data_IF_418399757886
#
_entry.id   IF_418399757886
#
_cell.length_a   1.000
_cell.length_b   1.000
_cell.length_c   1.000
_cell.angle_alpha   90.00
_cell.angle_beta   90.00
_cell.angle_gamma   90.00
#
_symmetry.space_group_name_H-M   'P 1'
#
loop_
_entity.id
_entity.type
_entity.pdbx_description
1 polymer ?
#
# COMPACT_ATOMS: atom_id res chain seq x y z
N UNK A 1 -8.85 7.93 14.72
CA UNK A 1 -9.39 9.23 14.46
C UNK A 1 -10.86 8.94 13.69
N UNK A 2 -11.64 7.78 13.59
CA UNK A 2 -12.63 7.10 13.27
C UNK A 2 -14.08 7.89 13.51
N UNK A 3 -13.68 8.44 14.79
CA UNK A 3 -15.31 8.99 15.23
C UNK A 3 -15.84 11.01 14.57
N UNK A 4 -14.85 11.67 14.02
CA UNK A 4 -15.33 12.86 13.33
C UNK A 4 -15.68 12.93 12.42
N UNK A 5 -15.33 12.00 11.68
CA UNK A 5 -15.35 11.64 9.80
C UNK A 5 -17.11 11.07 9.95
N UNK A 6 -17.03 10.48 10.50
CA UNK A 6 -18.25 9.13 10.36
C UNK A 6 -19.41 10.31 11.13
N UNK A 7 -19.67 10.99 11.96
CA UNK A 7 -20.40 12.19 12.48
C UNK A 7 -20.71 12.70 11.60
N UNK A 8 -19.61 13.94 10.87
CA UNK A 8 -20.09 14.77 9.48
C UNK A 8 -20.64 14.26 8.57
N UNK A 9 -20.23 13.05 8.30
CA UNK A 9 -20.70 12.17 7.38
C UNK A 9 -22.27 11.36 7.21
N UNK A 10 -22.77 11.74 8.90
CA UNK A 10 -24.01 11.35 8.81
C UNK A 10 -24.84 12.73 8.99
N UNK A 11 -24.00 13.91 9.50
CA UNK A 11 -25.05 15.13 9.54
C UNK A 11 -25.16 15.57 8.03
N UNK A 12 -23.93 15.38 7.14
CA UNK A 12 -23.88 15.69 6.10
C UNK A 12 -25.32 14.82 4.97
N UNK A 13 -24.83 13.68 5.16
CA UNK A 13 -26.15 12.85 4.86
C UNK A 13 -27.55 13.40 4.93
N UNK A 14 -28.07 13.70 6.38
CA UNK A 14 -29.24 14.44 7.09
C UNK A 14 -29.34 15.92 6.31
N UNK A 15 -28.59 16.47 5.73
CA UNK A 15 -28.38 17.70 5.41
C UNK A 15 -28.76 17.86 4.26
N UNK A 16 -28.46 16.97 3.15
CA UNK A 16 -28.48 16.62 1.81
C UNK A 16 -29.73 16.05 1.55
N UNK A 17 -30.19 15.00 2.37
CA UNK A 17 -30.91 13.92 1.66
C UNK A 17 -32.43 14.44 1.99
N UNK A 18 -32.43 15.48 3.09
CA UNK A 18 -33.90 16.64 3.24
C UNK A 18 -34.25 17.59 2.38
N UNK A 19 -33.90 18.33 1.99
CA UNK A 19 -33.77 19.40 0.93
C UNK A 19 -34.06 19.20 -0.55
N UNK A 20 -33.11 17.68 -1.23
CA UNK A 20 -33.35 17.27 -2.48
C UNK A 20 -34.26 16.07 -2.24
N UNK A 21 -35.11 15.64 -1.38
CA UNK A 21 -36.13 14.76 -1.07
C UNK A 21 -37.51 15.47 -1.45
N UNK A 22 -37.50 17.19 -1.15
CA UNK A 22 -38.44 17.67 -0.98
C UNK A 22 -38.31 18.46 -2.44
N UNK A 23 -36.97 18.82 -2.84
CA UNK A 23 -36.99 19.48 -4.65
C UNK A 23 -36.84 18.07 -5.20
N UNK A 24 -36.86 16.99 -5.25
CA UNK A 24 -37.39 16.47 -5.94
C UNK A 24 -38.92 16.18 -5.95
N UNK A 25 -39.38 15.94 -5.23
CA UNK A 25 -40.95 16.10 -5.01
C UNK A 25 -41.73 17.03 -5.48
N UNK A 26 -40.81 18.47 -5.56
CA UNK A 26 -41.86 19.60 -6.23
C UNK A 26 -41.42 19.43 -7.45
N UNK A 27 -40.15 18.79 -8.21
CA UNK A 27 -40.09 18.85 -9.46
C UNK A 27 -40.78 17.65 -10.10
N UNK A 28 -40.67 16.24 -9.77
CA UNK A 28 -41.73 15.05 -10.35
C UNK A 28 -43.26 15.99 -10.10
N UNK A 29 -43.52 16.41 -9.32
CA UNK A 29 -44.70 16.98 -9.36
C UNK A 29 -45.30 18.23 -10.44
N UNK A 30 -44.22 18.57 -10.92
CA UNK A 30 -44.03 20.04 -12.39
C UNK A 30 -43.85 19.39 -13.61
N UNK A 31 -42.91 18.13 -13.68
CA UNK A 31 -42.72 17.79 -15.30
C UNK A 31 -42.78 16.35 -15.20
N UNK A 32 -43.42 16.55 -16.54
CA UNK A 32 -43.54 14.55 -16.53
C UNK A 32 -42.38 13.69 -17.22
N UNK A 33 -41.77 14.51 -18.30
CA UNK A 33 -40.78 13.89 -18.85
C UNK A 33 -39.35 13.44 -17.30
N UNK A 34 -39.70 14.58 -16.19
CA UNK A 34 -38.67 14.02 -15.44
C UNK A 34 -38.74 12.35 -14.05
N UNK A 35 -40.76 12.39 -14.08
CA UNK A 35 -41.25 11.10 -14.27
C UNK A 35 -40.95 10.10 -14.80
N UNK A 36 -40.99 10.18 -15.78
CA UNK A 36 -40.59 9.04 -16.85
C UNK A 36 -38.66 8.91 -16.78
N UNK A 37 -37.95 9.50 -16.35
CA UNK A 37 -36.72 9.37 -16.30
C UNK A 37 -36.41 8.25 -14.94
N UNK A 38 -36.87 8.73 -13.82
CA UNK A 38 -36.90 8.49 -12.88
C UNK A 38 -37.53 6.74 -12.66
N UNK A 39 -38.48 7.33 -13.66
CA UNK A 39 -39.27 5.51 -13.59
C UNK A 39 -38.39 4.25 -14.57
N UNK A 40 -37.52 4.67 -15.58
CA UNK A 40 -37.18 4.35 -15.95
C UNK A 40 -35.66 3.94 -15.25
N UNK A 41 -35.11 4.78 -14.46
CA UNK A 41 -34.11 4.57 -14.00
C UNK A 41 -34.23 3.60 -12.87
N UNK A 42 -35.29 3.53 -12.22
CA UNK A 42 -35.82 2.09 -11.19
C UNK A 42 -36.03 0.97 -12.07
N UNK A 43 -36.56 0.90 -13.26
CA UNK A 43 -36.86 0.03 -14.49
C UNK A 43 -35.57 -0.91 -14.62
N UNK A 44 -34.55 0.15 -14.97
CA UNK A 44 -33.06 -0.35 -15.13
C UNK A 44 -32.43 -0.93 -14.22
N UNK A 45 -32.70 -0.25 -13.02
CA UNK A 45 -31.50 -0.71 -12.09
C UNK A 45 -32.01 -2.18 -11.63
N UNK A 46 -33.52 -2.21 -11.38
CA UNK A 46 -34.30 -3.75 -11.07
C UNK A 46 -34.07 -4.50 -12.45
N UNK A 47 -33.46 -4.30 -13.45
CA UNK A 47 -33.01 -5.48 -14.54
C UNK A 47 -31.78 -6.01 -14.54
N UNK A 48 -31.23 -4.27 -14.07
CA UNK A 48 -29.91 -5.07 -13.85
C UNK A 48 -30.02 -5.70 -12.61
N UNK A 49 -30.18 -5.46 -11.52
CA UNK A 49 -30.72 -5.97 -9.96
C UNK A 49 -30.87 -7.55 -10.33
N UNK A 50 -32.10 -8.29 -10.86
CA UNK A 50 -32.72 -9.42 -11.24
C UNK A 50 -31.65 -10.02 -12.12
N UNK A 51 -30.99 -9.36 -12.86
CA UNK A 51 -29.98 -10.32 -13.97
C UNK A 51 -29.14 -10.71 -13.04
N UNK A 52 -28.56 -9.96 -12.69
CA UNK A 52 -27.20 -9.78 -11.22
C UNK A 52 -27.74 -11.23 -10.57
N UNK A 53 -28.35 -10.84 -9.89
CA UNK A 53 -28.81 -11.95 -8.27
C UNK A 53 -29.48 -13.19 -9.18
N UNK A 54 -30.17 -13.26 -9.86
CA UNK A 54 -30.34 -14.87 -11.16
C UNK A 54 -28.75 -15.03 -11.06
N UNK A 55 -28.34 -14.58 -11.60
CA UNK A 55 -26.58 -14.73 -12.03
C UNK A 55 -25.76 -15.10 -11.13
N UNK A 56 -25.76 -15.26 -9.65
CA UNK A 56 -25.49 -15.30 -8.26
C UNK A 56 -26.01 -16.33 -7.38
N UNK A 57 -27.55 -15.68 -7.48
CA UNK A 57 -27.80 -16.55 -6.60
C UNK A 57 -29.36 -17.51 -6.71
N UNK A 58 -29.79 -17.73 -8.12
CA UNK A 58 -30.73 -18.66 -8.24
C UNK A 58 -31.53 -18.52 -7.62
N UNK A 59 -32.17 -17.36 -6.75
CA UNK A 59 -33.48 -16.94 -6.05
C UNK A 59 -33.99 -16.33 -6.89
N UNK A 60 -35.11 -15.89 -6.96
CA UNK A 60 -35.59 -14.89 -7.77
C UNK A 60 -36.62 -14.04 -6.83
N UNK A 61 -36.33 -13.19 -6.64
CA UNK A 61 -37.19 -12.14 -6.17
C UNK A 61 -37.48 -11.30 -6.60
N UNK A 62 -38.43 -11.55 -8.04
CA UNK A 62 -39.56 -10.63 -8.49
C UNK A 62 -40.27 -9.37 -7.99
N UNK A 63 -39.97 -8.67 -7.55
CA UNK A 63 -40.74 -7.53 -6.93
C UNK A 63 -41.11 -6.72 -7.95
N UNK A 64 -42.85 -7.29 -8.26
CA UNK A 64 -43.53 -6.51 -9.03
C UNK A 64 -43.48 -4.97 -9.06
N UNK A 65 -43.49 -3.89 -9.81
CA UNK A 65 -43.67 -2.38 -9.76
C UNK A 65 -45.36 -2.46 -8.92
N UNK A 66 -45.34 -1.92 -8.58
CA UNK A 66 -46.47 -1.25 -8.12
C UNK A 66 -46.46 -0.02 -8.59
N UNK A 67 -47.27 1.19 -9.44
CA UNK A 67 -47.10 2.34 -9.08
C UNK A 67 -46.73 3.14 -7.86
N UNK A 68 -45.43 3.58 -8.30
CA UNK A 68 -44.88 4.48 -7.23
C UNK A 68 -45.23 5.46 -6.18
N UNK A 69 -45.80 5.25 -5.51
CA UNK A 69 -46.19 6.29 -4.55
C UNK A 69 -45.48 7.39 -4.63
N UNK A 70 -44.81 8.75 -5.34
CA UNK A 70 -43.91 9.68 -4.92
C UNK A 70 -43.22 9.57 -4.12
N UNK A 71 -43.79 9.50 -2.54
CA UNK A 71 -42.66 9.03 -1.78
C UNK A 71 -41.61 8.51 -1.82
N UNK A 72 -41.68 7.12 -2.40
CA UNK A 72 -40.76 6.06 -2.41
C UNK A 72 -39.84 6.27 -3.19
N UNK A 73 -40.25 6.96 -4.32
CA UNK A 73 -39.54 7.12 -5.55
C UNK A 73 -38.25 8.05 -4.96
N UNK A 74 -38.49 9.02 -4.34
CA UNK A 74 -37.82 10.35 -3.81
C UNK A 74 -37.25 9.53 -2.77
N UNK A 75 -37.72 8.85 -1.91
CA UNK A 75 -37.05 8.04 -0.81
C UNK A 75 -35.65 7.07 -1.11
N UNK A 76 -35.77 6.39 -2.56
CA UNK A 76 -35.16 5.59 -3.02
C UNK A 76 -34.11 6.69 -3.66
N UNK A 77 -34.58 8.08 -3.95
CA UNK A 77 -33.41 8.85 -4.64
C UNK A 77 -32.63 9.22 -3.82
N UNK A 78 -32.90 9.77 -2.70
CA UNK A 78 -32.67 10.27 -1.68
C UNK A 78 -31.34 9.15 -1.04
N UNK A 79 -31.72 8.30 -0.78
CA UNK A 79 -30.44 6.75 -0.03
C UNK A 79 -29.77 6.94 -1.32
N UNK A 80 -29.69 6.57 -2.36
CA UNK A 80 -28.81 6.38 -3.57
C UNK A 80 -27.50 7.75 -3.79
N UNK A 81 -28.58 8.76 -3.73
CA UNK A 81 -27.65 10.19 -3.99
C UNK A 81 -26.69 9.94 -1.94
N UNK A 82 -27.30 9.73 -1.21
CA UNK A 82 -26.60 9.34 0.40
C UNK A 82 -25.50 8.58 0.09
N UNK A 83 -25.84 7.57 -0.69
CA UNK A 83 -24.67 6.31 -0.69
C UNK A 83 -23.51 6.92 -1.54
N UNK A 84 -23.86 7.49 -2.94
CA UNK A 84 -22.94 7.66 -3.33
C UNK A 84 -22.22 9.20 -2.94
N UNK A 85 -22.51 9.85 -2.02
CA UNK A 85 -21.93 10.77 -1.79
C UNK A 85 -20.83 10.16 -0.58
N UNK A 86 -21.14 9.21 -0.11
CA UNK A 86 -20.34 8.29 0.84
C UNK A 86 -19.22 8.03 0.61
N UNK A 87 -19.61 7.13 -0.53
CA UNK A 87 -18.31 6.18 -1.74
C UNK A 87 -17.60 7.60 -2.19
N UNK A 88 -18.34 8.69 -2.61
CA UNK A 88 -17.35 10.04 -3.52
C UNK A 88 -16.05 10.12 -1.90
N UNK A 89 -16.81 10.72 -0.48
CA UNK A 89 -15.73 11.03 0.24
C UNK A 89 -14.82 9.93 0.81
N UNK A 90 -15.20 8.33 0.92
CA UNK A 90 -14.44 7.18 1.34
C UNK A 90 -13.16 7.21 0.33
N UNK A 91 -13.92 7.11 -1.23
CA UNK A 91 -13.01 7.17 -2.21
C UNK A 91 -11.61 8.62 -2.32
N UNK A 92 -12.07 9.19 -2.20
CA UNK A 92 -11.33 10.70 -2.13
C UNK A 92 -10.42 10.43 -1.28
N UNK A 93 -10.92 10.18 0.23
CA UNK A 93 -9.94 9.62 1.10
C UNK A 93 -8.89 8.62 1.22
N UNK A 94 -9.74 7.54 0.67
CA UNK A 94 -8.58 6.47 0.10
C UNK A 94 -7.39 6.99 -0.52
N UNK A 95 -7.91 7.89 -2.00
CA UNK A 95 -6.98 8.04 -2.75
C UNK A 95 -5.90 9.15 -2.04
N UNK A 96 -6.85 9.99 -0.85
CA UNK A 96 -5.62 11.11 -0.14
C UNK A 96 -4.73 10.25 0.44
N UNK A 97 -5.19 9.26 1.21
CA UNK A 97 -4.01 8.46 2.19
C UNK A 97 -2.97 7.27 1.27
N UNK A 98 -3.40 7.21 0.10
CA UNK A 98 -2.27 6.62 -0.73
C UNK A 98 -1.42 7.61 -1.25
N UNK A 99 -2.20 8.70 -1.92
CA UNK A 99 -0.92 9.89 -2.34
C UNK A 99 0.41 10.25 -0.85
N UNK A 100 -0.67 10.07 0.13
CA UNK A 100 0.64 10.69 1.31
C UNK A 100 1.44 9.45 1.66
N UNK A 101 0.94 8.56 1.52
CA UNK A 101 1.53 7.31 2.55
C UNK A 101 3.04 7.11 0.96
N UNK A 102 2.61 6.96 -0.31
CA UNK A 102 3.44 7.03 -1.62
C UNK A 102 4.78 8.16 -0.98
N UNK A 103 4.36 9.17 -0.68
CA UNK A 103 5.44 10.33 -0.73
C UNK A 103 6.05 9.88 0.50
N UNK A 104 5.50 9.49 1.33
CA UNK A 104 6.37 8.92 2.86
C UNK A 104 7.28 7.80 2.67
N UNK A 105 6.39 6.79 2.21
CA UNK A 105 7.20 5.28 2.03
C UNK A 105 8.47 5.61 0.95
N UNK A 106 8.44 6.56 0.06
CA UNK A 106 9.47 6.69 -1.10
C UNK A 106 10.61 7.27 -0.50
N UNK A 107 10.43 8.20 0.85
CA UNK A 107 12.01 8.50 1.60
C UNK A 107 12.26 7.53 2.12
N UNK A 108 11.22 6.74 2.52
CA UNK A 108 11.65 5.38 3.14
C UNK A 108 12.78 4.52 2.59
N UNK A 109 12.43 4.28 1.61
CA UNK A 109 13.14 3.82 0.78
C UNK A 109 14.00 4.15 0.21
N UNK A 110 14.15 5.20 0.00
CA UNK A 110 15.57 6.09 -0.03
C UNK A 110 16.66 6.25 1.27
N UNK A 111 16.07 6.06 1.99
CA UNK A 111 16.88 6.14 3.24
C UNK A 111 17.48 5.08 3.49
N UNK A 112 16.55 3.55 3.03
CA UNK A 112 17.09 2.27 3.01
C UNK A 112 18.52 2.01 2.54
N UNK A 113 18.27 2.35 1.03
CA UNK A 113 19.07 2.56 -0.19
C UNK A 113 20.73 2.84 0.15
N UNK A 114 20.07 4.04 0.85
CA UNK A 114 21.62 5.12 1.11
C UNK A 114 22.62 3.78 2.55
N UNK A 115 21.56 3.41 3.17
CA UNK A 115 21.55 2.56 4.73
C UNK A 115 22.66 1.29 3.80
N UNK A 116 22.40 1.07 3.02
CA UNK A 116 22.84 -0.22 2.15
C UNK A 116 24.25 0.04 1.61
N UNK A 117 24.02 1.27 0.89
CA UNK A 117 25.37 1.80 0.33
C UNK A 117 26.17 2.03 1.08
N UNK A 118 25.82 2.47 2.35
CA UNK A 118 27.24 2.56 3.39
C UNK A 118 27.74 1.34 4.42
N UNK A 119 26.79 0.41 4.24
CA UNK A 119 27.16 -1.03 4.54
C UNK A 119 27.87 -1.62 3.21
N UNK A 120 28.06 -1.48 2.20
CA UNK A 120 28.43 -2.06 0.96
C UNK A 120 30.16 -1.37 1.37
N UNK A 121 29.99 -0.34 1.55
CA UNK A 121 31.44 0.80 1.17
C UNK A 121 32.15 -0.13 1.94
N UNK A 122 31.84 0.19 3.39
CA UNK A 122 32.09 -0.76 4.95
C UNK A 122 32.52 -1.85 4.57
N UNK A 123 31.84 -3.20 3.55
CA UNK A 123 32.42 -4.34 3.71
C UNK A 123 33.73 -4.21 2.25
N UNK A 124 33.45 -3.24 1.55
CA UNK A 124 34.67 -3.01 0.63
C UNK A 124 36.36 -2.92 1.65
N UNK A 125 35.73 -1.63 2.23
CA UNK A 125 37.17 -1.61 2.88
C UNK A 125 37.47 -2.31 3.85
N UNK A 126 36.55 -3.35 4.42
CA UNK A 126 36.96 -4.49 5.01
C UNK A 126 37.85 -5.24 4.29
N UNK A 127 37.18 -5.37 3.01
CA UNK A 127 37.92 -6.63 1.91
C UNK A 127 39.13 -6.51 1.50
N UNK A 128 39.60 -4.63 1.48
CA UNK A 128 41.19 -4.11 1.32
C UNK A 128 41.62 -4.16 2.77
N UNK A 129 41.10 -4.23 3.94
CA UNK A 129 42.04 -4.23 4.97
C UNK A 129 42.79 -5.70 5.32
N UNK A 130 41.76 -6.67 4.79
CA UNK A 130 42.12 -8.13 5.08
C UNK A 130 42.80 -8.18 4.07
N UNK A 131 43.10 -8.05 3.06
CA UNK A 131 43.65 -8.14 1.25
C UNK A 131 45.25 -7.89 2.33
N UNK A 132 45.30 -6.28 2.89
CA UNK A 132 46.46 -5.89 2.89
C UNK A 132 47.29 -6.10 4.51
N UNK A 133 45.99 -6.58 5.35
CA UNK A 133 46.57 -7.68 6.49
C UNK A 133 47.47 -9.12 5.69
N UNK A 134 47.06 -9.76 4.82
CA UNK A 134 47.88 -10.61 4.52
C UNK A 134 48.87 -10.25 3.40
N UNK A 135 48.62 -9.28 2.81
CA UNK A 135 50.25 -9.31 2.14
C UNK A 135 51.16 -9.20 2.93
N UNK A 136 50.93 -8.14 3.88
CA UNK A 136 52.07 -8.04 5.41
C UNK A 136 52.74 -9.40 6.00
N UNK A 137 51.72 -10.20 6.06
CA UNK A 137 51.52 -11.58 6.96
C UNK A 137 52.54 -12.53 5.71
N UNK A 138 52.34 -12.08 4.47
CA UNK A 138 53.04 -13.07 3.30
C UNK A 138 54.74 -12.31 3.26
N UNK A 139 54.81 -10.95 3.73
CA UNK A 139 56.05 -10.77 3.74
C UNK A 139 57.07 -11.18 4.95
N UNK A 140 56.40 -11.30 5.80
CA UNK A 140 57.01 -11.64 6.90
C UNK A 140 57.03 -13.21 7.04
N UNK A 141 56.25 -13.75 6.48
CA UNK A 141 56.52 -15.31 6.16
C UNK A 141 58.16 -15.13 5.34
N UNK A 142 58.04 -14.54 4.04
CA UNK A 142 59.22 -14.96 3.45
C UNK A 142 60.49 -14.35 4.49
N UNK A 143 60.18 -13.08 5.02
CA UNK A 143 61.07 -13.14 6.00
C UNK A 143 61.96 -13.66 6.49
N UNK A 144 60.61 -14.50 7.66
CA UNK A 144 61.18 -15.83 8.57
C UNK A 144 62.07 -17.12 7.52
N UNK A 145 61.53 -16.92 6.18
CA UNK A 145 61.83 -17.79 5.36
C UNK A 145 63.43 -17.86 4.63
N UNK A 146 63.72 -17.05 4.68
CA UNK A 146 64.92 -16.40 4.42
C UNK A 146 66.14 -16.37 5.33
N UNK A 147 65.43 -16.15 6.62
CA UNK A 147 66.56 -16.03 7.72
C UNK A 147 66.62 -17.30 8.16
N UNK A 148 65.97 -18.47 8.42
CA UNK A 148 65.68 -19.50 8.28
C UNK A 148 66.71 -20.54 7.34
N UNK A 149 66.86 -19.85 6.51
CA UNK A 149 68.07 -20.40 5.16
C UNK A 149 69.13 -19.71 5.76
N UNK A 150 69.65 -18.35 6.07
CA UNK A 150 70.64 -17.75 6.50
C UNK A 150 71.37 -17.78 8.26
N UNK A 151 70.68 -18.60 9.06
CA UNK A 151 71.11 -18.96 9.94
C UNK A 151 71.35 -20.21 10.25
N UNK A 152 71.38 -20.84 9.02
CA UNK A 152 72.00 -22.30 8.73
C UNK A 152 73.34 -22.18 9.12
N UNK A 153 74.09 -22.40 10.19
CA UNK A 153 75.62 -22.74 9.96
C UNK A 153 75.65 -23.31 11.79
N UNK A 154 76.12 -24.36 11.98
CA UNK A 154 77.42 -24.82 12.71
C UNK A 154 77.26 -25.65 13.95
N UNK A 155 75.93 -26.93 14.34
CA UNK A 155 75.86 -28.01 15.02
C UNK A 155 76.73 -29.00 14.44
N UNK A 156 77.69 -29.08 13.90
CA UNK A 156 78.74 -30.05 12.88
C UNK A 156 80.16 -30.10 13.86
N UNK A 157 80.71 -28.83 14.12
CA UNK A 157 82.06 -28.56 14.96
C UNK A 157 81.85 -28.81 15.88
N UNK A 158 81.11 -29.41 16.92
CA UNK A 158 81.86 -29.13 18.25
C UNK A 158 81.85 -30.93 18.91
N UNK A 159 81.52 -31.66 18.18
CA UNK A 159 81.87 -33.09 19.01
C UNK A 159 83.01 -33.54 18.44
N UNK A 160 84.15 -33.27 17.91
CA UNK A 160 85.59 -33.42 18.34
C UNK A 160 86.59 -33.05 19.17
N UNK A 161 86.18 -32.24 20.13
CA UNK A 161 87.13 -32.36 21.12
C UNK A 161 87.00 -32.60 23.22
N UNK A 162 86.09 -33.76 23.19
CA UNK A 162 86.01 -34.62 24.36
C UNK A 162 86.77 -35.91 24.74
N UNK A 163 87.72 -36.50 24.03
CA UNK A 163 88.34 -37.17 24.05
C UNK A 163 89.77 -37.68 23.99
N UNK A 164 90.45 -36.97 25.03
CA UNK A 164 91.84 -37.24 25.37
C UNK A 164 91.74 -36.56 27.06
#
# INVERSE_FOLDING_TARGET
>A
MILPVFKLGTLALKTLCKPIGNRIKKEAGFNPRFRQSIINIAQANHRLTTTLQRRIYGHATDVAIRPLNEEKAVQAAADLLGELFVFTVAGVAVVFEVQRSSRSEARKEELRKQELEVMRQRDEELAREVEQLKHRLAELEQLTKDRGLSDGPDEAKFCVWKLT
#
